data_IF_137489608562
#
_entry.id   IF_137489608562
#
_cell.length_a   1.000
_cell.length_b   1.000
_cell.length_c   1.000
_cell.angle_alpha   90.00
_cell.angle_beta   90.00
_cell.angle_gamma   90.00
#
_symmetry.space_group_name_H-M   'P 1'
#
loop_
_entity.id
_entity.type
_entity.pdbx_description
1 polymer ?
#
# COMPACT_ATOMS: atom_id res chain seq x y z
N UNK A 1 43.03 1.10 -9.55
CA UNK A 1 41.89 -0.05 -9.30
C UNK A 1 41.57 0.82 -7.81
N UNK A 2 40.23 1.35 -7.72
CA UNK A 2 40.20 2.04 -6.06
C UNK A 2 38.90 0.87 -6.04
N UNK A 3 38.70 -0.49 -5.60
CA UNK A 3 37.72 -0.85 -5.06
C UNK A 3 37.23 -0.84 -4.24
N UNK A 4 36.06 -0.17 -4.75
CA UNK A 4 34.49 0.61 -3.41
C UNK A 4 34.36 -0.85 -2.80
N UNK A 5 34.46 -0.66 -1.42
CA UNK A 5 34.28 -1.35 -0.79
C UNK A 5 32.88 -2.21 -0.70
N UNK A 6 32.84 -3.32 -1.36
CA UNK A 6 31.26 -3.64 -0.81
C UNK A 6 30.74 -3.26 0.74
N UNK A 7 29.43 -2.52 0.32
CA UNK A 7 29.57 -2.44 2.14
C UNK A 7 28.51 -3.51 2.43
N UNK A 8 29.15 -4.08 3.46
CA UNK A 8 28.67 -5.21 4.31
C UNK A 8 27.22 -5.14 4.50
N UNK A 9 26.32 -6.25 4.61
CA UNK A 9 24.97 -6.47 4.49
C UNK A 9 25.21 -6.78 6.40
N UNK A 10 24.36 -5.85 7.35
CA UNK A 10 24.12 -6.44 8.72
C UNK A 10 23.35 -7.49 8.50
N UNK A 11 23.92 -9.05 8.96
CA UNK A 11 23.43 -10.18 8.96
C UNK A 11 22.02 -10.32 9.30
N UNK A 12 21.70 -9.86 10.10
CA UNK A 12 20.13 -9.52 10.65
C UNK A 12 19.25 -8.83 9.77
N UNK A 13 19.80 -8.08 9.09
CA UNK A 13 18.98 -7.53 7.91
C UNK A 13 17.88 -8.58 6.82
N UNK A 14 18.25 -9.14 6.29
CA UNK A 14 17.25 -10.35 5.60
C UNK A 14 16.11 -11.04 6.52
N UNK A 15 16.32 -11.54 8.18
CA UNK A 15 15.31 -11.94 8.89
C UNK A 15 14.39 -10.81 8.84
N UNK A 16 14.64 -9.31 9.01
CA UNK A 16 13.49 -8.57 9.59
C UNK A 16 13.11 -8.18 8.33
N UNK A 17 13.61 -8.11 6.79
CA UNK A 17 12.65 -7.94 5.58
C UNK A 17 11.67 -9.07 5.55
N UNK A 18 12.26 -10.84 5.78
CA UNK A 18 11.34 -11.61 5.77
C UNK A 18 10.21 -11.91 6.56
N UNK A 19 10.54 -11.22 7.87
CA UNK A 19 9.72 -11.08 9.24
C UNK A 19 8.58 -10.10 8.58
N UNK A 20 8.75 -8.78 8.04
CA UNK A 20 8.16 -7.63 7.93
C UNK A 20 7.24 -8.13 6.29
N UNK A 21 7.54 -8.64 5.70
CA UNK A 21 6.89 -9.79 4.77
C UNK A 21 5.89 -10.55 4.92
N UNK A 22 6.23 -11.69 5.47
CA UNK A 22 5.60 -12.45 6.58
C UNK A 22 4.43 -11.67 7.09
N UNK A 23 3.96 -10.82 8.18
CA UNK A 23 3.64 -10.12 8.80
C UNK A 23 2.61 -9.32 7.88
N UNK A 24 3.17 -8.53 6.47
CA UNK A 24 2.67 -7.84 5.54
C UNK A 24 1.72 -8.70 4.76
N UNK A 25 2.55 -9.90 4.54
CA UNK A 25 1.18 -10.67 3.80
C UNK A 25 -0.19 -11.14 4.74
N UNK A 26 0.97 -12.07 6.08
CA UNK A 26 -0.54 -12.42 6.88
C UNK A 26 -1.81 -10.91 6.70
N UNK A 27 -1.34 -9.70 7.13
CA UNK A 27 -2.84 -8.47 6.94
C UNK A 27 -3.31 -8.43 5.89
N UNK A 28 -2.01 -9.03 4.73
CA UNK A 28 -3.63 -8.90 3.77
C UNK A 28 -4.27 -9.84 3.51
N UNK A 29 -3.56 -11.12 3.98
CA UNK A 29 -4.30 -12.25 3.80
C UNK A 29 -5.95 -12.15 4.93
N UNK A 30 -5.73 -11.57 6.26
CA UNK A 30 -6.07 -11.26 7.11
C UNK A 30 -7.94 -10.45 6.78
N UNK A 31 -7.68 -9.80 6.10
CA UNK A 31 -8.03 -7.81 5.87
C UNK A 31 -9.11 -9.30 5.09
N UNK A 32 -8.69 -9.89 4.20
CA UNK A 32 -9.01 -10.26 2.65
C UNK A 32 -9.99 -11.34 3.36
N UNK A 33 -9.97 -12.82 4.38
CA UNK A 33 -10.67 -13.43 4.83
C UNK A 33 -11.29 -12.71 5.37
N UNK A 34 -11.31 -11.16 6.53
CA UNK A 34 -12.54 -10.90 7.03
C UNK A 34 -13.13 -10.50 5.85
N UNK A 35 -13.14 -9.83 5.17
CA UNK A 35 -13.99 -9.57 4.05
C UNK A 35 -14.78 -10.26 3.34
N UNK A 36 -14.16 -11.38 3.20
CA UNK A 36 -14.83 -12.42 2.81
C UNK A 36 -15.93 -13.34 3.37
N UNK A 37 -15.28 -13.57 4.37
CA UNK A 37 -16.02 -14.67 5.22
C UNK A 37 -17.09 -13.97 6.35
N UNK A 38 -17.01 -12.63 6.83
CA UNK A 38 -17.50 -12.39 7.71
C UNK A 38 -17.97 -10.63 7.28
N UNK A 39 -17.85 -10.19 6.14
CA UNK A 39 -18.71 -8.92 5.26
C UNK A 39 -19.31 -9.90 4.29
N UNK A 40 -19.60 -10.86 3.74
CA UNK A 40 -20.00 -10.87 2.49
C UNK A 40 -19.27 -11.15 1.03
N UNK A 41 -18.32 -10.62 0.87
CA UNK A 41 -17.38 -10.72 -0.32
C UNK A 41 -17.13 -9.05 -0.59
N UNK A 42 -16.63 -8.83 -1.87
CA UNK A 42 -16.10 -7.96 -2.50
C UNK A 42 -17.18 -7.64 -4.16
N UNK A 43 -18.07 -6.89 -4.48
CA UNK A 43 -18.80 -6.50 -5.11
C UNK A 43 -18.57 -4.76 -5.50
N UNK A 44 -18.35 -4.99 -6.82
CA UNK A 44 -18.57 -3.36 -7.10
C UNK A 44 -19.77 -2.47 -7.49
N UNK A 45 -20.48 -3.76 -8.15
CA UNK A 45 -22.43 -2.92 -8.24
C UNK A 45 -23.09 -3.54 -6.61
N UNK A 46 -22.85 -2.91 -5.74
CA UNK A 46 -23.12 -3.83 -4.57
C UNK A 46 -23.11 -2.86 -3.58
N UNK A 47 -23.54 -2.89 -2.23
CA UNK A 47 -23.55 -3.00 -1.07
C UNK A 47 -22.21 -3.19 -0.24
N UNK A 48 -21.90 -4.19 -1.32
CA UNK A 48 -20.14 -5.13 -0.33
C UNK A 48 -19.23 -3.69 -1.43
N UNK A 49 -19.54 -3.01 -1.88
CA UNK A 49 -18.72 -1.78 -2.78
C UNK A 49 -17.55 -1.25 -1.59
N UNK A 50 -18.32 -0.67 -1.05
CA UNK A 50 -17.46 -0.53 0.75
C UNK A 50 -16.10 -1.15 0.98
N UNK A 51 -16.09 -2.96 0.87
CA UNK A 51 -15.59 -3.26 1.24
C UNK A 51 -13.96 -3.53 0.53
N UNK A 52 -14.29 -3.03 -0.73
CA UNK A 52 -13.15 -2.63 -1.44
C UNK A 52 -11.94 -1.63 -1.05
N UNK A 53 -12.58 -0.70 0.12
CA UNK A 53 -11.79 0.53 0.42
C UNK A 53 -10.89 -0.34 1.08
N UNK A 54 -11.32 -1.03 2.51
CA UNK A 54 -10.03 -1.15 3.21
C UNK A 54 -9.11 -1.90 2.83
N UNK A 55 -9.75 -3.12 1.72
CA UNK A 55 -8.75 -4.03 1.13
C UNK A 55 -7.55 -3.36 0.52
N UNK A 56 -7.88 -2.23 -0.50
CA UNK A 56 -7.50 -1.42 -1.28
C UNK A 56 -6.46 -1.13 -0.40
N UNK A 57 -7.02 0.24 0.78
CA UNK A 57 -5.92 0.82 1.65
C UNK A 57 -4.91 -0.30 2.18
N UNK A 58 -5.41 -1.96 2.79
CA UNK A 58 -4.31 -2.22 3.42
C UNK A 58 -3.21 -2.71 2.22
N UNK A 59 -3.63 -3.16 1.02
CA UNK A 59 -2.91 -3.38 0.00
C UNK A 59 -1.64 -2.63 -0.62
N UNK A 60 -2.34 -1.03 -0.98
CA UNK A 60 -2.10 0.03 -1.59
C UNK A 60 -0.75 0.77 -0.01
N UNK A 61 -2.03 1.63 0.68
CA UNK A 61 -0.65 2.30 1.22
C UNK A 61 0.38 1.50 2.53
N UNK A 62 -0.28 0.33 2.52
CA UNK A 62 0.23 -0.22 4.16
C UNK A 62 1.51 -1.46 3.23
N UNK A 63 0.98 -2.14 2.57
CA UNK A 63 1.96 -3.37 2.21
C UNK A 63 2.40 -2.94 1.02
N UNK A 64 2.51 -2.55 -0.15
CA UNK A 64 3.06 -1.73 -1.51
C UNK A 64 3.96 -0.76 -1.12
N UNK A 65 3.15 0.20 -0.24
CA UNK A 65 4.08 1.46 0.30
C UNK A 65 5.38 1.06 1.46
N UNK A 66 5.39 -0.17 2.10
CA UNK A 66 6.30 -0.92 2.91
C UNK A 66 7.24 -0.97 2.13
N UNK A 67 6.65 -2.10 1.08
CA UNK A 67 7.82 -2.69 -0.41
C UNK A 67 8.57 -1.57 -0.76
N UNK A 68 7.51 -0.02 -1.28
CA UNK A 68 8.71 0.81 -1.61
C UNK A 68 9.61 1.03 -0.98
N UNK A 69 9.13 1.53 0.41
CA UNK A 69 10.39 2.13 1.48
C UNK A 69 11.72 0.70 1.57
N UNK A 70 11.57 -0.02 1.68
CA UNK A 70 12.60 -1.14 2.21
C UNK A 70 13.58 -1.49 0.57
N UNK A 71 12.77 -1.24 -0.68
CA UNK A 71 13.34 -1.75 -1.74
C UNK A 71 14.94 -0.93 -1.97
N UNK A 72 15.09 0.02 -1.48
CA UNK A 72 16.63 0.16 -1.85
C UNK A 72 17.73 -0.39 -0.68
N UNK A 73 17.09 -1.03 0.36
CA UNK A 73 17.81 -1.60 1.48
C UNK A 73 17.80 -3.15 1.07
N UNK A 74 16.65 -3.40 0.29
CA UNK A 74 17.08 -4.96 0.46
C UNK A 74 17.86 -4.86 -1.35
N UNK A 75 17.71 -4.23 -2.01
CA UNK A 75 18.53 -4.15 -3.27
C UNK A 75 19.86 -3.65 -3.58
N UNK A 76 20.62 -3.29 -2.71
CA UNK A 76 21.61 -2.50 -2.22
C UNK A 76 22.64 -2.73 -3.12
N UNK A 77 23.03 -3.78 -3.79
CA UNK A 77 23.97 -4.57 -4.33
C UNK A 77 23.15 -4.40 -6.46
N UNK A 78 22.39 -3.97 -6.62
CA UNK A 78 21.81 -3.68 -8.00
C UNK A 78 22.07 -2.45 -8.25
N UNK A 79 22.04 -2.35 -9.48
CA UNK A 79 21.98 -0.97 -10.25
C UNK A 79 21.09 -0.24 -10.34
N UNK A 80 21.44 1.34 -9.46
CA UNK A 80 20.83 2.22 -8.75
C UNK A 80 19.80 2.42 -9.63
N UNK A 81 19.47 2.18 -10.96
CA UNK A 81 18.78 2.27 -11.82
C UNK A 81 17.20 1.13 -11.88
N UNK A 82 17.91 0.17 -11.87
CA UNK A 82 16.94 -0.50 -11.35
C UNK A 82 15.68 -0.54 -10.32
N UNK A 83 16.58 -0.32 -9.54
CA UNK A 83 16.45 -0.17 -7.82
C UNK A 83 15.21 0.97 -7.85
N UNK A 84 15.39 2.20 -8.53
CA UNK A 84 15.13 3.70 -8.74
C UNK A 84 13.70 3.26 -9.48
N UNK A 85 13.53 2.37 -10.54
CA UNK A 85 12.34 2.46 -11.71
C UNK A 85 11.58 1.42 -10.17
N UNK A 86 12.15 -0.15 -9.57
CA UNK A 86 11.08 -0.84 -8.77
C UNK A 86 10.55 0.26 -7.87
N UNK A 87 11.35 1.06 -7.44
CA UNK A 87 10.42 1.94 -6.25
C UNK A 87 9.61 2.62 -6.84
N UNK A 88 10.00 3.39 -7.64
CA UNK A 88 8.76 4.16 -8.38
C UNK A 88 7.44 3.22 -9.28
N UNK A 89 7.88 2.47 -9.63
CA UNK A 89 7.07 1.38 -9.95
C UNK A 89 5.91 0.71 -8.68
N UNK A 90 6.56 0.41 -7.83
CA UNK A 90 5.45 0.08 -6.36
C UNK A 90 5.15 1.11 -5.67
N UNK A 91 5.01 2.55 -5.73
CA UNK A 91 4.80 3.69 -5.49
C UNK A 91 3.74 4.16 -6.51
N UNK A 92 3.92 4.21 -7.59
CA UNK A 92 3.10 4.18 -8.66
C UNK A 92 1.20 3.17 -8.24
N UNK A 93 1.99 1.51 -8.25
CA UNK A 93 0.77 0.71 -7.50
C UNK A 93 0.06 0.95 -6.54
N UNK A 94 1.07 1.16 -5.59
CA UNK A 94 0.37 2.00 -4.09
C UNK A 94 -0.38 2.56 -4.76
N UNK A 95 -0.38 4.02 -5.34
CA UNK A 95 -1.13 4.81 -5.55
C UNK A 95 -2.48 4.89 -5.92
N UNK A 96 -2.20 3.71 -7.14
CA UNK A 96 -3.80 3.57 -8.20
C UNK A 96 -4.50 2.55 -7.56
N UNK A 97 -3.95 1.38 -6.42
CA UNK A 97 -4.69 0.45 -6.05
C UNK A 97 -5.45 1.75 -4.71
N UNK A 98 -4.87 2.28 -3.86
CA UNK A 98 -5.35 3.31 -3.10
C UNK A 98 -6.76 4.70 -3.70
N UNK A 99 -5.82 4.81 -5.04
CA UNK A 99 -7.31 5.35 -5.95
C UNK A 99 -8.70 4.77 -6.06
N UNK A 100 -8.77 3.56 -6.50
CA UNK A 100 -9.79 2.28 -6.00
C UNK A 100 -10.26 2.45 -5.03
N UNK A 101 -9.59 2.44 -3.96
CA UNK A 101 -10.21 2.15 -2.98
C UNK A 101 -10.62 3.29 -2.04
N UNK A 102 -10.01 4.58 -2.64
CA UNK A 102 -11.08 5.72 -2.48
C UNK A 102 -12.64 6.36 -3.21
N UNK A 103 -12.35 5.47 -4.62
CA UNK A 103 -13.69 5.59 -5.60
C UNK A 103 -14.70 4.44 -4.87
N UNK A 104 -14.36 3.68 -4.78
CA UNK A 104 -14.85 2.78 -3.83
C UNK A 104 -15.94 3.02 -2.71
N UNK A 105 -15.68 4.13 -1.84
CA UNK A 105 -15.69 4.77 -0.09
C UNK A 105 -17.01 5.80 -1.19
N UNK A 106 -16.66 6.69 -1.80
CA UNK A 106 -17.50 7.87 -2.66
C UNK A 106 -18.42 7.46 -2.95
N UNK A 107 -18.15 6.39 -4.18
CA UNK A 107 -18.99 5.56 -4.63
C UNK A 107 -20.40 4.98 -3.97
N UNK A 108 -19.89 4.76 -3.00
CA UNK A 108 -20.82 4.01 -1.83
C UNK A 108 -21.51 4.92 -1.11
N UNK A 109 -21.02 5.94 -0.47
CA UNK A 109 -21.88 7.27 0.13
C UNK A 109 -22.57 8.11 -0.80
N UNK A 110 -22.24 7.93 -2.31
CA UNK A 110 -23.46 8.90 -3.20
C UNK A 110 -24.60 7.99 -3.65
N UNK A 111 -24.63 6.62 -3.68
CA UNK A 111 -25.21 5.70 -3.79
C UNK A 111 -26.39 5.69 -2.61
N UNK A 112 -25.61 5.61 -1.36
CA UNK A 112 -26.54 5.53 0.08
C UNK A 112 -26.78 7.05 0.71
N UNK A 113 -26.76 8.26 -0.17
CA UNK A 113 -26.84 9.36 -0.01
C UNK A 113 -26.03 9.80 1.65
N UNK A 114 -25.00 9.40 2.44
CA UNK A 114 -24.29 9.39 3.25
C UNK A 114 -23.57 10.69 3.02
N UNK A 115 -23.25 11.49 3.87
CA UNK A 115 -22.22 12.75 3.74
C UNK A 115 -21.07 12.30 3.95
N UNK A 116 -20.26 12.60 2.61
CA UNK A 116 -18.90 12.51 1.95
C UNK A 116 -18.01 13.62 3.71
N UNK A 117 -17.13 13.34 3.88
CA UNK A 117 -15.74 13.84 4.63
C UNK A 117 -16.08 13.87 5.90
N UNK A 118 -17.03 13.55 6.72
CA UNK A 118 -17.65 14.18 7.69
C UNK A 118 -16.46 13.49 9.21
N UNK A 119 -16.13 12.41 9.05
CA UNK A 119 -15.38 11.94 9.80
C UNK A 119 -13.52 12.53 10.12
N UNK A 120 -13.28 12.13 11.21
CA UNK A 120 -11.99 12.43 11.29
C UNK A 120 -11.10 11.39 10.50
N UNK A 121 -11.61 10.19 10.54
CA UNK A 121 -10.95 8.91 9.59
C UNK A 121 -10.53 9.55 8.27
N UNK A 122 -11.77 10.08 7.53
CA UNK A 122 -11.15 10.39 6.50
C UNK A 122 -10.46 12.09 6.41
N UNK A 123 -10.59 13.48 7.03
CA UNK A 123 -9.37 13.81 6.95
C UNK A 123 -8.36 13.59 7.06
N UNK A 124 -8.27 12.56 8.09
CA UNK A 124 -6.31 12.41 7.71
C UNK A 124 -6.51 11.46 6.65
N UNK A 125 -7.06 10.25 6.40
CA UNK A 125 -7.15 9.89 5.23
C UNK A 125 -7.07 10.64 3.60
N UNK A 126 -7.68 11.74 3.65
CA UNK A 126 -7.23 12.60 2.57
C UNK A 126 -5.88 13.19 2.60
N UNK A 127 -5.60 13.99 3.64
CA UNK A 127 -4.76 14.31 4.13
C UNK A 127 -3.32 13.24 3.98
N UNK A 128 -3.36 12.10 3.51
CA UNK A 128 -2.15 11.06 3.98
C UNK A 128 -2.15 10.72 1.97
N UNK A 129 -3.47 10.30 1.65
CA UNK A 129 -3.10 10.54 0.20
C UNK A 129 -3.00 12.04 -0.45
N UNK A 130 -3.16 12.81 0.05
CA UNK A 130 -2.52 14.16 -0.70
C UNK A 130 -1.28 13.94 -0.76
N UNK A 131 -0.41 14.24 0.59
CA UNK A 131 0.91 13.77 0.58
C UNK A 131 1.36 13.16 0.26
N UNK A 132 1.09 11.60 0.08
CA UNK A 132 1.29 10.57 -0.81
C UNK A 132 1.79 10.79 -2.13
N UNK A 133 -0.35 11.18 -3.10
CA UNK A 133 0.38 11.96 -4.04
C UNK A 133 1.59 12.92 -4.32
N UNK A 134 1.68 13.94 -3.53
CA UNK A 134 3.00 15.07 -3.82
C UNK A 134 3.78 14.02 -3.70
N UNK A 135 4.18 13.47 -2.58
CA UNK A 135 5.31 12.36 -2.42
C UNK A 135 6.40 11.83 -3.75
N UNK A 136 4.95 10.96 -4.42
CA UNK A 136 5.39 9.92 -5.49
C UNK A 136 5.58 10.77 -6.80
N UNK A 137 5.76 12.30 -6.65
CA UNK A 137 5.75 13.00 -7.99
C UNK A 137 7.43 13.35 -7.77
N UNK A 138 8.25 12.83 -6.75
CA UNK A 138 9.20 13.02 -6.35
C UNK A 138 10.43 12.45 -6.68
#
# INVERSE_FOLDING_TARGET
MEGGAAATTPAALPYYVAFSQLLGLTLVAMTGAWLGLYRGGIAWESDLQFNAHPLCMVIGLIFLQGNALLVYRVFRNEAKRTTKVLHGLLHIFALVIALVGLVAVFDYHRKKGYADLYSLHSWCGILVFVLYFVQGQV
#
